data_IF_819412443989
#
_entry.id   IF_819412443989
#
_cell.length_a   1.000
_cell.length_b   1.000
_cell.length_c   1.000
_cell.angle_alpha   90.00
_cell.angle_beta   90.00
_cell.angle_gamma   90.00
#
_symmetry.space_group_name_H-M   'P 1'
#
loop_
_entity.id
_entity.type
_entity.pdbx_description
1 polymer ?
#
# COMPACT_ATOMS: atom_id res chain seq x y z
N UNK A 1 -3.26 4.34 -8.50
CA UNK A 1 -3.27 2.95 -9.72
C UNK A 1 -4.86 3.33 -10.37
N UNK A 2 -5.54 2.62 -10.00
CA UNK A 2 -7.07 3.02 -10.68
C UNK A 2 -7.44 4.22 -11.44
N UNK A 3 -6.83 5.37 -10.92
CA UNK A 3 -7.05 6.15 -11.80
C UNK A 3 -6.24 6.73 -12.73
N UNK A 4 -5.16 6.70 -12.54
CA UNK A 4 -4.23 6.88 -13.23
C UNK A 4 -4.25 5.41 -14.96
N UNK A 5 -4.51 4.17 -14.47
CA UNK A 5 -5.00 3.66 -15.20
C UNK A 5 -6.06 4.12 -16.65
N UNK A 6 -7.29 4.51 -15.83
CA UNK A 6 -8.60 4.91 -16.41
C UNK A 6 -8.27 6.60 -18.01
N UNK A 7 -7.20 7.10 -17.29
CA UNK A 7 -6.50 8.13 -17.46
C UNK A 7 -5.13 8.00 -19.01
N UNK A 8 -5.16 6.26 -19.06
CA UNK A 8 -4.50 6.11 -20.06
C UNK A 8 -2.88 5.33 -19.82
N UNK A 9 -2.69 5.43 -18.91
CA UNK A 9 -1.29 5.79 -18.46
C UNK A 9 -0.96 3.98 -17.75
N UNK A 10 0.04 3.28 -18.41
CA UNK A 10 0.75 2.14 -17.81
C UNK A 10 0.92 1.90 -16.13
N UNK A 11 0.05 1.50 -15.35
CA UNK A 11 0.46 1.38 -14.17
C UNK A 11 0.28 -0.09 -13.53
N UNK A 12 1.22 -0.67 -12.46
CA UNK A 12 1.21 -1.66 -11.61
C UNK A 12 0.82 -1.32 -10.68
N UNK A 13 0.22 -1.86 -9.78
CA UNK A 13 0.43 -2.13 -8.14
C UNK A 13 1.09 -3.16 -7.52
N UNK A 14 1.84 -2.38 -6.62
CA UNK A 14 2.37 -3.40 -5.74
C UNK A 14 1.83 -3.34 -4.00
N UNK A 15 1.74 -4.74 -3.75
CA UNK A 15 1.04 -4.76 -2.36
C UNK A 15 1.63 -6.36 -2.39
N UNK A 16 1.51 -7.10 -0.68
CA UNK A 16 1.23 -8.17 -0.35
C UNK A 16 0.20 -9.07 -0.25
N UNK A 17 -0.57 -9.78 -0.68
CA UNK A 17 -1.94 -10.46 -1.12
C UNK A 17 -2.04 -11.63 -0.84
N UNK A 18 -3.20 -12.28 0.66
CA UNK A 18 -2.57 -13.70 0.75
C UNK A 18 -3.29 -14.77 -0.51
N UNK A 19 -2.56 -15.98 -0.51
CA UNK A 19 -3.38 -17.11 -1.17
C UNK A 19 -4.36 -17.74 -1.43
N UNK A 20 -5.70 -16.78 -1.31
CA UNK A 20 -7.03 -17.24 -1.46
C UNK A 20 -7.90 -16.42 -1.57
N UNK A 21 -9.25 -16.88 -1.85
CA UNK A 21 -10.47 -16.67 -2.79
C UNK A 21 -10.16 -14.87 -2.80
N UNK A 22 -10.14 -14.61 -1.29
CA UNK A 22 -10.63 -13.15 -1.26
C UNK A 22 -9.22 -11.91 -1.85
N UNK A 23 -8.29 -12.70 -1.86
CA UNK A 23 -7.18 -12.13 -2.06
C UNK A 23 -6.82 -12.34 -3.66
N UNK A 24 -7.69 -13.28 -4.77
CA UNK A 24 -8.04 -13.54 -5.94
C UNK A 24 -9.07 -12.87 -6.52
N UNK A 25 -9.90 -12.23 -5.79
CA UNK A 25 -11.30 -11.19 -5.91
C UNK A 25 -10.35 -9.97 -6.25
N UNK A 26 -9.97 -9.77 -5.23
CA UNK A 26 -9.20 -8.44 -4.87
C UNK A 26 -7.98 -8.22 -6.17
N UNK A 27 -7.39 -9.05 -6.68
CA UNK A 27 -6.36 -8.67 -7.77
C UNK A 27 -7.21 -8.97 -9.30
N UNK A 28 -8.38 -9.47 -9.11
CA UNK A 28 -9.26 -9.78 -10.23
C UNK A 28 -10.14 -8.35 -10.28
N UNK A 29 -10.31 -7.65 -9.25
CA UNK A 29 -10.95 -6.13 -9.97
C UNK A 29 -9.52 -5.07 -10.11
N UNK A 30 -8.77 -5.51 -9.73
CA UNK A 30 -7.22 -3.93 -9.82
C UNK A 30 -7.32 -4.39 -11.71
N UNK A 31 -7.46 -5.88 -11.99
CA UNK A 31 -6.93 -5.68 -13.24
C UNK A 31 -8.21 -5.29 -14.43
N UNK A 32 -9.33 -6.14 -13.81
CA UNK A 32 -10.27 -5.36 -14.84
C UNK A 32 -10.60 -3.74 -14.55
N UNK A 33 -10.03 -2.99 -14.23
CA UNK A 33 -9.68 -1.25 -14.15
C UNK A 33 -8.78 -0.73 -14.62
N UNK A 34 -8.01 -2.59 -15.27
CA UNK A 34 -6.91 -2.16 -16.41
C UNK A 34 -5.40 -1.92 -14.67
N UNK A 35 -5.21 -2.22 -14.31
CA UNK A 35 -3.65 -2.21 -13.51
C UNK A 35 -2.98 -3.27 -13.30
N UNK A 36 -1.73 -3.13 -13.75
CA UNK A 36 -1.06 -4.45 -13.60
C UNK A 36 -0.94 -5.24 -12.39
N UNK A 37 -1.30 -6.20 -12.06
CA UNK A 37 -1.02 -6.60 -10.89
C UNK A 37 0.23 -8.20 -11.02
N UNK A 38 1.24 -8.30 -11.76
CA UNK A 38 2.36 -8.63 -11.70
C UNK A 38 3.04 -8.99 -10.82
N UNK A 39 3.27 -7.63 -10.67
CA UNK A 39 3.96 -7.22 -9.12
C UNK A 39 3.49 -7.46 -8.02
N UNK A 40 2.48 -8.36 -7.95
CA UNK A 40 2.06 -8.18 -6.25
C UNK A 40 2.59 -9.74 -5.91
N UNK A 41 2.88 -9.52 -4.91
CA UNK A 41 3.55 -10.89 -3.88
C UNK A 41 2.21 -11.49 -3.14
N UNK A 42 2.26 -13.00 -3.31
CA UNK A 42 1.49 -13.95 -2.68
C UNK A 42 1.60 -14.43 -1.43
N UNK A 43 1.52 -14.05 -0.19
CA UNK A 43 1.96 -14.30 0.99
C UNK A 43 0.65 -13.99 2.32
N UNK A 44 1.01 -14.87 3.09
CA UNK A 44 0.04 -14.00 4.30
C UNK A 44 -1.53 -14.79 4.38
N UNK A 45 -1.93 -14.71 5.43
CA UNK A 45 -2.83 -15.45 5.83
C UNK A 45 -4.59 -14.73 5.42
N UNK A 46 -4.23 -13.27 5.53
CA UNK A 46 -5.46 -12.53 5.64
C UNK A 46 -5.51 -11.14 4.99
N UNK A 47 -6.31 -10.91 4.10
CA UNK A 47 -6.72 -9.25 3.27
C UNK A 47 -7.22 -8.63 4.56
N UNK A 48 -6.98 -7.34 4.50
CA UNK A 48 -7.94 -6.47 5.27
C UNK A 48 -8.93 -5.89 5.04
N UNK A 49 -9.80 -5.77 6.02
CA UNK A 49 -10.96 -5.41 5.60
C UNK A 49 -11.66 -4.48 6.05
N UNK A 50 -12.39 -3.70 5.87
CA UNK A 50 -13.37 -2.67 6.52
C UNK A 50 -14.79 -2.99 6.28
N UNK A 51 -15.45 -2.50 7.08
CA UNK A 51 -16.90 -2.06 7.33
C UNK A 51 -17.24 -0.84 7.29
N UNK A 52 -18.44 -0.23 6.32
CA UNK A 52 -18.50 1.06 6.32
C UNK A 52 -20.18 1.38 6.23
N UNK A 53 -20.24 1.91 7.73
CA UNK A 53 -21.62 2.23 7.64
C UNK A 53 -22.27 3.41 7.45
N UNK A 54 -23.41 3.64 6.26
CA UNK A 54 -23.07 4.99 5.31
C UNK A 54 -24.02 5.89 6.06
N UNK A 55 -23.26 6.82 6.28
CA UNK A 55 -23.90 8.19 7.00
C UNK A 55 -25.30 8.69 6.35
N UNK A 56 -26.44 9.11 6.87
CA UNK A 56 -27.88 10.04 6.09
C UNK A 56 -27.61 11.61 6.89
N UNK A 57 -28.17 12.56 6.37
CA UNK A 57 -28.54 13.58 6.90
C UNK A 57 -27.16 14.10 7.87
N UNK A 58 -27.07 14.12 8.82
CA UNK A 58 -26.63 14.72 10.37
C UNK A 58 -25.45 13.20 11.03
N UNK A 59 -25.79 12.36 10.43
CA UNK A 59 -25.19 10.90 10.73
C UNK A 59 -23.92 11.28 9.57
N UNK A 60 -22.46 11.18 10.47
CA UNK A 60 -21.58 10.73 9.50
C UNK A 60 -21.69 9.34 8.99
N UNK A 61 -21.07 9.03 8.12
CA UNK A 61 -20.24 7.86 7.75
C UNK A 61 -19.85 7.23 8.92
N UNK A 62 -19.40 6.29 9.39
CA UNK A 62 -18.28 5.42 10.23
C UNK A 62 -17.61 4.13 9.59
N UNK A 63 -16.46 4.39 9.40
CA UNK A 63 -15.62 2.78 9.04
C UNK A 63 -15.30 2.11 10.13
N UNK A 64 -15.42 0.76 10.69
CA UNK A 64 -14.94 -0.01 11.37
C UNK A 64 -13.79 -1.01 10.73
N UNK A 65 -12.33 -0.32 10.61
CA UNK A 65 -10.87 -1.19 10.12
C UNK A 65 -11.16 -2.66 10.97
N UNK A 66 -10.96 -3.40 10.03
CA UNK A 66 -10.49 -5.47 10.68
C UNK A 66 -9.46 -5.22 9.29
N UNK A 67 -8.07 -4.61 9.59
CA UNK A 67 -7.16 -4.97 9.05
C UNK A 67 -5.51 -5.11 9.55
N UNK A 68 -5.50 -5.54 10.95
CA UNK A 68 -4.53 -5.81 11.69
C UNK A 68 -4.43 -7.20 11.32
N UNK A 69 -2.68 -7.27 11.11
CA UNK A 69 -2.03 -9.38 10.61
C UNK A 69 -3.05 -9.02 9.61
N UNK A 70 -2.77 -8.42 8.39
CA UNK A 70 -2.88 -8.24 7.15
C UNK A 70 -1.79 -8.43 6.35
N UNK A 71 -1.95 -9.14 5.25
CA UNK A 71 -0.80 -9.74 4.76
C UNK A 71 0.42 -8.37 4.22
N UNK A 72 0.14 -7.08 3.91
CA UNK A 72 0.49 -6.19 3.61
C UNK A 72 1.19 -5.48 5.19
N UNK A 73 0.70 -5.64 6.40
CA UNK A 73 0.75 -5.14 7.42
C UNK A 73 1.76 -6.07 8.37
N UNK A 74 2.14 -7.30 7.56
CA UNK A 74 3.10 -8.30 8.18
C UNK A 74 4.17 -8.35 7.02
N UNK A 75 4.12 -7.82 6.04
CA UNK A 75 5.15 -7.63 4.96
C UNK A 75 6.26 -7.11 5.55
N UNK A 76 7.47 -7.21 5.02
CA UNK A 76 8.82 -6.79 5.45
C UNK A 76 9.80 -6.57 4.52
N UNK A 77 11.23 -6.39 5.13
CA UNK A 77 12.08 -5.97 4.03
C UNK A 77 12.45 -6.91 3.60
N UNK A 78 12.73 -7.01 2.38
CA UNK A 78 12.96 -8.13 1.50
C UNK A 78 11.98 -8.80 0.84
N UNK A 79 10.91 -8.97 1.50
CA UNK A 79 9.52 -9.92 0.66
C UNK A 79 9.62 -9.31 -0.70
N UNK A 80 9.53 -8.24 -1.14
CA UNK A 80 10.06 -7.72 -2.39
C UNK A 80 10.89 -7.27 -3.26
N UNK A 81 11.12 -8.02 -4.48
CA UNK A 81 12.06 -7.91 -5.54
C UNK A 81 12.02 -6.17 -6.11
N UNK A 82 12.59 -5.23 -5.12
CA UNK A 82 12.57 -3.77 -5.65
C UNK A 82 13.59 -3.82 -6.77
N UNK A 83 14.61 -4.60 -7.09
CA UNK A 83 15.20 -4.74 -8.77
C UNK A 83 14.04 -4.67 -9.71
N UNK A 84 13.72 -6.14 -9.43
CA UNK A 84 12.30 -6.32 -10.44
C UNK A 84 11.05 -5.02 -11.12
N UNK A 85 10.70 -4.68 -9.30
CA UNK A 85 9.30 -4.31 -9.62
C UNK A 85 9.97 -2.69 -10.04
N UNK A 86 10.59 -2.17 -9.58
CA UNK A 86 11.73 -0.96 -10.60
C UNK A 86 12.45 -1.14 -12.15
N UNK A 87 12.63 -1.72 -12.64
CA UNK A 87 12.84 -2.17 -13.99
C UNK A 87 11.85 -1.78 -14.91
N UNK A 88 11.92 -0.47 -15.74
CA UNK A 88 11.72 0.40 -16.44
C UNK A 88 10.38 0.99 -16.42
N UNK A 89 10.11 1.45 -14.55
CA UNK A 89 9.92 2.18 -14.04
C UNK A 89 10.13 3.88 -13.97
N UNK A 90 9.49 4.82 -13.92
CA UNK A 90 10.03 6.39 -13.54
C UNK A 90 9.66 6.64 -13.14
N UNK A 91 8.36 6.34 -12.38
CA UNK A 91 7.78 6.90 -11.20
C UNK A 91 7.08 6.18 -10.31
N UNK A 92 7.16 6.40 -8.99
CA UNK A 92 6.76 5.29 -7.50
C UNK A 92 5.70 6.54 -7.00
N UNK A 93 4.97 6.31 -6.46
CA UNK A 93 4.12 6.43 -5.62
C UNK A 93 3.86 5.85 -4.32
N UNK A 94 3.78 6.12 -3.18
CA UNK A 94 3.54 5.80 -1.70
C UNK A 94 2.73 6.97 -0.81
N UNK A 95 1.85 6.35 0.44
CA UNK A 95 0.85 6.80 0.71
C UNK A 95 1.40 6.77 2.07
N UNK A 96 1.32 7.81 2.99
CA UNK A 96 1.36 7.66 4.56
C UNK A 96 0.65 6.53 5.10
N UNK A 97 0.03 5.80 4.29
CA UNK A 97 -1.02 5.05 5.12
C UNK A 97 -0.50 3.29 5.16
N UNK A 98 0.34 2.96 4.68
CA UNK A 98 1.66 2.04 4.58
C UNK A 98 2.47 1.96 5.79
N UNK A 99 3.09 3.13 5.73
CA UNK A 99 4.27 3.11 6.65
C UNK A 99 3.27 3.29 8.14
N UNK A 100 2.11 3.79 8.09
CA UNK A 100 1.57 3.90 9.50
C UNK A 100 0.75 2.56 9.90
N UNK A 101 0.85 1.53 9.39
CA UNK A 101 -0.12 0.13 9.50
C UNK A 101 0.70 -0.38 10.64
N UNK A 102 2.11 -0.81 10.65
CA UNK A 102 3.04 -1.89 11.18
C UNK A 102 4.39 -1.18 11.05
N UNK A 103 5.36 -1.41 12.46
CA UNK A 103 6.71 -1.45 12.48
C UNK A 103 6.89 -2.20 11.00
N UNK A 104 6.66 -3.18 10.53
CA UNK A 104 7.73 -4.08 9.40
C UNK A 104 6.95 -3.47 7.93
N UNK A 105 5.44 -2.99 7.89
CA UNK A 105 5.55 -2.37 6.97
C UNK A 105 6.45 -0.80 6.92
N UNK A 106 6.30 0.03 7.87
CA UNK A 106 7.05 0.83 8.07
C UNK A 106 8.85 0.86 7.19
N UNK A 107 9.16 -0.24 7.71
CA UNK A 107 10.46 -0.58 7.19
C UNK A 107 11.06 -0.71 5.84
N UNK A 108 9.66 -1.74 5.67
CA UNK A 108 9.48 -2.10 3.74
C UNK A 108 9.07 -0.70 3.08
N UNK A 109 8.80 0.17 3.54
CA UNK A 109 8.01 1.21 2.63
C UNK A 109 9.61 2.36 2.57
N UNK A 110 10.42 2.11 3.71
CA UNK A 110 11.36 3.01 3.37
C UNK A 110 12.90 1.94 2.71
N UNK A 111 12.65 1.06 2.78
CA UNK A 111 13.34 0.45 1.63
C UNK A 111 12.95 0.36 0.30
N UNK A 112 11.50 0.43 -0.47
CA UNK A 112 11.25 1.01 -1.35
C UNK A 112 11.68 2.55 -1.84
N UNK A 113 11.42 3.14 -1.11
CA UNK A 113 11.95 5.03 -1.01
C UNK A 113 13.18 4.70 -1.47
N UNK A 114 13.91 3.84 -0.78
CA UNK A 114 15.63 4.19 -0.96
C UNK A 114 15.85 3.61 -2.02
N UNK A 115 15.31 2.32 -2.62
CA UNK A 115 15.80 1.86 -3.91
C UNK A 115 15.45 2.62 -5.19
N UNK A 116 13.90 3.25 -4.96
CA UNK A 116 13.57 4.19 -5.89
C UNK A 116 14.61 5.19 -6.69
N UNK A 117 14.95 5.96 -5.27
CA UNK A 117 16.10 7.05 -4.87
C UNK A 117 17.37 6.89 -5.49
N UNK A 118 17.85 5.38 -5.09
CA UNK A 118 19.23 4.97 -5.65
C UNK A 118 19.18 4.35 -7.51
N UNK A 119 17.83 4.57 -8.28
CA UNK A 119 17.82 4.32 -9.61
C UNK A 119 17.21 5.49 -10.12
N UNK A 120 17.02 6.63 -9.08
CA UNK A 120 16.94 7.84 -9.98
C UNK A 120 14.99 8.14 -10.41
N UNK A 121 14.53 7.41 -9.47
CA UNK A 121 12.92 7.15 -9.95
C UNK A 121 12.44 8.12 -9.13
N UNK A 122 11.57 8.81 -9.64
CA UNK A 122 10.40 10.19 -8.80
C UNK A 122 9.48 9.15 -8.07
N UNK A 123 9.88 9.99 -6.78
CA UNK A 123 8.88 9.54 -6.17
C UNK A 123 8.45 10.45 -5.15
N UNK A 124 6.85 10.62 -5.42
CA UNK A 124 5.99 11.14 -4.41
C UNK A 124 5.20 10.06 -4.05
N UNK A 125 4.85 11.04 -2.10
CA UNK A 125 4.20 10.61 -1.21
C UNK A 125 2.60 11.68 -0.89
N UNK A 126 1.36 10.92 -0.70
CA UNK A 126 0.63 11.72 -0.25
C UNK A 126 0.91 11.23 1.51
N UNK A 127 1.09 12.31 1.82
CA UNK A 127 1.08 12.03 3.63
C UNK A 127 -0.31 11.53 4.40
N UNK A 128 -1.41 11.48 3.82
CA UNK A 128 -2.56 11.05 3.91
C UNK A 128 -3.08 10.53 5.75
N UNK A 129 -2.26 11.81 6.71
CA UNK A 129 -2.18 11.48 8.06
C UNK A 129 -3.36 10.61 8.75
N UNK A 130 -3.28 9.67 9.36
CA UNK A 130 -4.07 8.52 10.35
C UNK A 130 -3.91 8.59 11.55
N UNK A 131 -4.25 9.43 12.65
CA UNK A 131 -4.27 9.39 13.66
C UNK A 131 -4.44 7.92 14.57
N UNK A 132 -5.30 6.93 14.11
CA UNK A 132 -5.29 5.74 14.96
C UNK A 132 -4.31 4.71 14.16
N UNK A 133 -3.66 4.73 13.12
CA UNK A 133 -2.73 3.62 12.86
C UNK A 133 -1.82 3.88 13.64
N UNK A 134 -0.75 4.84 13.57
CA UNK A 134 0.64 5.05 14.41
C UNK A 134 0.75 3.81 16.09
N UNK A 135 0.11 2.90 16.22
CA UNK A 135 0.43 2.59 17.46
C UNK A 135 1.34 1.11 17.72
N UNK A 136 2.34 1.32 17.01
CA UNK A 136 3.76 0.44 16.66
C UNK A 136 4.97 1.07 17.50
N UNK A 137 4.81 2.35 18.39
CA UNK A 137 5.76 2.68 18.87
C UNK A 137 6.90 4.06 18.15
N UNK A 138 6.45 4.46 17.31
CA UNK A 138 7.13 5.28 16.03
C UNK A 138 5.58 6.19 15.96
N UNK A 139 6.26 8.04 16.11
CA UNK A 139 5.38 8.74 15.21
C UNK A 139 5.37 8.61 13.88
N UNK A 140 4.73 9.24 13.17
CA UNK A 140 4.42 10.02 11.93
C UNK A 140 5.48 11.43 11.32
N UNK A 141 5.83 11.95 12.19
CA UNK A 141 7.08 12.81 11.63
C UNK A 141 8.44 11.85 11.62
N UNK A 142 8.96 11.19 12.73
CA UNK A 142 10.21 10.53 12.70
C UNK A 142 9.95 8.98 11.56
N UNK A 143 8.78 8.88 10.89
CA UNK A 143 8.89 7.82 9.85
C UNK A 143 9.08 8.50 8.36
N UNK A 144 7.86 9.38 8.23
CA UNK A 144 7.65 9.82 7.48
C UNK A 144 8.47 10.99 6.69
N UNK A 145 9.47 11.57 7.67
CA UNK A 145 10.87 12.74 7.69
C UNK A 145 11.88 12.02 7.21
N UNK A 146 11.60 10.10 6.64
CA UNK A 146 12.77 9.70 6.47
C UNK A 146 12.29 8.78 4.80
N UNK A 147 11.18 9.42 4.56
CA UNK A 147 10.47 9.08 3.17
C UNK A 147 10.29 10.20 2.19
N UNK A 148 9.87 11.17 2.73
CA UNK A 148 10.10 12.88 1.77
C UNK A 148 10.97 13.88 1.92
#
# INVERSE_FOLDING_TARGET
AVGLARFGLTVAYISVIPNNSIGDACIEELRKQGVDTSLIVRKGNRLGTYFLEAGANQRPSKVIYDRSHSAIAEASPGDINWDKVFDGVSWFHISGITPAISLSASELSLEAVKKAREKGITVSCDLNFRKNLWKYGKSAPEVMGELV
#
